data_IF_950361691445
#
_entry.id   IF_950361691445
#
_cell.length_a   1.000
_cell.length_b   1.000
_cell.length_c   1.000
_cell.angle_alpha   90.00
_cell.angle_beta   90.00
_cell.angle_gamma   90.00
#
_symmetry.space_group_name_H-M   'P 1'
#
loop_
_entity.id
_entity.type
_entity.pdbx_description
1 polymer ?
#
# COMPACT_ATOMS: atom_id res chain seq x y z
N UNK A 1 -77.53 3.56 -17.93
CA UNK A 1 -75.64 3.61 -18.54
C UNK A 1 -75.47 2.50 -17.01
N UNK A 2 -75.09 1.36 -17.34
CA UNK A 2 -74.74 0.45 -16.73
C UNK A 2 -73.50 0.40 -15.92
N UNK A 3 -73.93 0.14 -14.77
CA UNK A 3 -72.48 -0.21 -13.58
C UNK A 3 -72.34 -1.72 -13.94
N UNK A 4 -70.44 -1.79 -13.30
CA UNK A 4 -70.24 -3.24 -12.30
C UNK A 4 -68.63 -3.35 -13.32
N UNK A 5 -67.75 -3.03 -12.84
CA UNK A 5 -66.71 -3.10 -11.88
C UNK A 5 -65.85 -4.45 -12.65
N UNK A 6 -64.57 -3.91 -12.42
CA UNK A 6 -63.06 -4.69 -11.99
C UNK A 6 -61.96 -4.45 -11.76
N UNK A 7 -61.06 -4.92 -10.67
CA UNK A 7 -61.06 -5.47 -9.43
C UNK A 7 -59.62 -4.76 -9.20
N UNK A 8 -59.09 -4.75 -7.70
CA UNK A 8 -58.12 -5.00 -7.17
C UNK A 8 -57.47 -5.87 -6.87
N UNK A 9 -55.90 -5.65 -6.84
CA UNK A 9 -55.24 -6.71 -6.08
C UNK A 9 -54.32 -6.54 -5.79
N UNK A 10 -54.08 -5.38 -4.64
CA UNK A 10 -53.07 -4.91 -3.82
C UNK A 10 -52.78 -6.27 -2.90
N UNK A 11 -51.82 -6.61 -3.63
CA UNK A 11 -50.64 -7.55 -2.85
C UNK A 11 -50.04 -6.86 -1.61
N UNK A 12 -50.90 -7.42 -0.35
CA UNK A 12 -49.58 -7.23 0.69
C UNK A 12 -48.57 -7.90 0.46
N UNK A 13 -47.89 -7.88 0.21
CA UNK A 13 -46.57 -8.68 0.72
C UNK A 13 -45.99 -8.38 1.45
N UNK A 14 -46.40 -9.02 2.97
CA UNK A 14 -45.39 -8.42 4.57
C UNK A 14 -44.57 -8.98 3.83
N UNK A 15 -43.46 -7.96 3.84
CA UNK A 15 -41.96 -8.66 3.78
C UNK A 15 -41.70 -8.45 5.11
N UNK A 16 -41.31 -9.85 6.14
CA UNK A 16 -41.06 -10.45 7.35
C UNK A 16 -39.30 -9.38 7.36
N UNK A 17 -39.11 -8.12 7.99
CA UNK A 17 -38.03 -7.66 8.03
C UNK A 17 -36.78 -8.03 8.66
N UNK A 18 -35.92 -9.05 7.52
CA UNK A 18 -34.78 -9.57 7.94
C UNK A 18 -34.20 -8.00 7.89
N UNK A 19 -34.01 -7.73 9.58
CA UNK A 19 -32.70 -6.31 9.75
C UNK A 19 -31.92 -6.93 9.20
N UNK A 20 -31.20 -6.67 8.08
CA UNK A 20 -29.83 -6.71 7.55
C UNK A 20 -29.10 -5.80 8.59
N UNK A 21 -28.55 -5.53 9.18
CA UNK A 21 -27.43 -4.86 9.76
C UNK A 21 -26.08 -3.87 9.06
N UNK A 22 -26.94 -2.85 8.66
CA UNK A 22 -26.21 -2.12 7.22
C UNK A 22 -25.40 -1.31 8.60
N UNK A 23 -24.43 -1.30 8.37
CA UNK A 23 -23.41 -0.68 9.18
C UNK A 23 -22.53 0.46 8.31
N UNK A 24 -22.12 1.68 8.61
CA UNK A 24 -21.07 2.57 8.09
C UNK A 24 -20.31 3.16 9.30
N UNK A 25 -18.78 2.67 9.09
CA UNK A 25 -17.87 2.69 10.12
C UNK A 25 -17.14 4.03 9.66
N UNK A 26 -16.81 5.41 10.47
CA UNK A 26 -15.96 5.94 10.35
C UNK A 26 -14.47 5.84 11.48
N UNK A 27 -13.50 5.53 10.50
CA UNK A 27 -12.17 5.10 10.82
C UNK A 27 -11.40 6.25 10.41
N UNK A 28 -9.74 6.27 11.17
CA UNK A 28 -8.17 6.66 10.25
C UNK A 28 -7.36 6.44 11.77
N UNK A 29 -6.31 7.46 10.85
CA UNK A 29 -4.73 6.92 11.69
C UNK A 29 -4.37 8.58 11.63
N UNK A 30 -3.64 8.95 12.57
CA UNK A 30 -3.07 9.93 12.94
C UNK A 30 -1.27 9.62 13.51
N UNK A 31 -0.61 10.16 12.66
CA UNK A 31 0.75 9.71 13.45
C UNK A 31 1.50 11.48 13.19
N UNK A 32 2.23 11.60 14.16
CA UNK A 32 2.97 13.06 14.25
C UNK A 32 4.07 12.22 15.22
N UNK A 33 5.55 12.83 14.48
CA UNK A 33 7.20 12.63 15.45
C UNK A 33 8.00 13.79 14.74
N UNK A 34 9.19 13.48 15.78
CA UNK A 34 10.49 13.94 14.97
C UNK A 34 11.22 13.37 14.35
N UNK A 35 11.78 13.39 12.95
CA UNK A 35 12.88 13.39 12.63
C UNK A 35 14.26 14.02 12.53
N UNK A 36 15.54 13.13 12.59
CA UNK A 36 16.15 13.62 12.36
C UNK A 36 17.36 13.21 11.50
N UNK A 37 17.26 13.47 10.52
CA UNK A 37 18.12 13.14 8.48
C UNK A 37 19.37 13.80 8.72
N UNK A 38 20.25 12.92 8.26
CA UNK A 38 21.99 13.26 8.42
C UNK A 38 22.43 13.93 7.10
N UNK A 39 21.61 13.67 6.52
CA UNK A 39 22.10 14.17 4.91
C UNK A 39 21.01 14.14 3.79
N UNK A 40 20.29 15.34 3.68
CA UNK A 40 19.41 15.74 2.62
C UNK A 40 20.06 16.64 1.94
N UNK A 41 20.42 16.23 0.78
CA UNK A 41 21.31 17.22 0.05
C UNK A 41 22.40 18.16 0.00
N UNK A 42 23.35 17.77 0.75
CA UNK A 42 24.15 18.12 1.58
C UNK A 42 24.06 18.51 3.26
N UNK A 43 23.09 18.47 3.24
CA UNK A 43 23.07 18.77 4.90
C UNK A 43 22.38 18.18 5.97
N UNK A 44 22.45 17.84 7.22
CA UNK A 44 21.61 17.64 8.31
C UNK A 44 19.87 18.27 8.41
N UNK A 45 19.06 17.81 8.56
CA UNK A 45 17.53 18.46 9.21
C UNK A 45 16.98 17.72 10.26
N UNK A 46 16.49 18.72 10.95
CA UNK A 46 15.46 18.47 11.41
C UNK A 46 13.81 18.48 10.94
N UNK A 47 12.72 17.55 11.04
CA UNK A 47 11.78 17.33 10.67
C UNK A 47 10.56 17.41 11.58
N UNK A 48 9.34 17.71 11.40
CA UNK A 48 8.41 17.34 12.08
C UNK A 48 7.48 16.45 11.14
N UNK A 49 8.00 14.90 11.52
CA UNK A 49 7.11 13.93 10.79
C UNK A 49 5.88 13.54 10.92
N UNK A 50 5.25 13.08 9.43
CA UNK A 50 3.95 12.27 9.77
C UNK A 50 3.48 11.03 8.87
N UNK A 51 2.64 10.45 9.55
CA UNK A 51 2.38 9.13 8.83
C UNK A 51 3.82 8.10 9.05
N UNK A 52 4.75 7.89 9.56
CA UNK A 52 5.53 7.17 8.89
C UNK A 52 5.40 5.72 9.85
N UNK A 53 4.82 5.61 10.79
CA UNK A 53 4.40 4.55 11.58
C UNK A 53 2.73 3.85 10.53
N UNK A 54 1.94 4.93 10.22
CA UNK A 54 1.39 4.64 9.15
C UNK A 54 0.94 5.88 8.67
N UNK A 55 0.52 5.88 6.96
CA UNK A 55 0.18 7.05 6.39
C UNK A 55 -1.40 7.24 7.25
N UNK A 56 -0.84 8.65 7.30
CA UNK A 56 -2.25 9.97 7.96
C UNK A 56 -3.35 9.35 7.32
N UNK A 57 -4.72 9.42 7.71
CA UNK A 57 -6.00 8.81 7.00
C UNK A 57 -7.04 9.08 7.92
N UNK A 58 -7.97 9.51 7.22
CA UNK A 58 -9.91 8.91 7.73
C UNK A 58 -10.51 8.73 6.27
N UNK A 59 -11.60 8.26 6.84
CA UNK A 59 -12.26 7.05 5.84
C UNK A 59 -13.29 6.58 6.24
N UNK A 60 -14.20 6.38 5.43
CA UNK A 60 -15.57 5.84 5.73
C UNK A 60 -15.83 4.17 5.16
N UNK A 61 -16.20 3.29 5.47
CA UNK A 61 -16.72 2.31 4.57
C UNK A 61 -17.88 1.55 4.94
N UNK A 62 -17.97 0.76 4.94
CA UNK A 62 -19.48 0.36 4.77
C UNK A 62 -19.96 -1.68 4.24
N UNK A 63 -21.13 -1.74 4.97
CA UNK A 63 -21.10 -2.89 4.28
C UNK A 63 -22.95 -2.83 4.67
N UNK A 64 -23.64 -3.29 3.79
CA UNK A 64 -25.01 -3.60 3.73
C UNK A 64 -25.04 -5.04 3.91
N UNK A 65 -26.08 -6.07 4.00
CA UNK A 65 -26.60 -7.47 3.51
C UNK A 65 -27.56 -7.35 2.86
N UNK A 66 -27.73 -8.14 1.43
CA UNK A 66 -28.70 -7.84 0.98
C UNK A 66 -29.35 -9.30 1.08
N UNK A 67 -29.02 -10.23 1.52
CA UNK A 67 -29.42 -11.51 2.34
C UNK A 67 -28.92 -12.60 1.52
N UNK A 68 -28.83 -13.95 1.79
CA UNK A 68 -28.42 -14.91 1.01
C UNK A 68 -27.16 -14.91 1.50
N UNK A 69 -26.42 -14.39 2.17
CA UNK A 69 -24.87 -14.52 2.06
C UNK A 69 -24.35 -13.34 1.21
N UNK A 70 -25.06 -12.16 0.34
CA UNK A 70 -24.62 -11.46 -0.92
C UNK A 70 -24.72 -10.12 0.42
N UNK A 71 -23.65 -9.11 -0.04
CA UNK A 71 -23.75 -7.68 0.68
C UNK A 71 -22.76 -6.54 -0.07
N UNK A 72 -23.82 -5.61 -0.34
CA UNK A 72 -22.54 -4.34 -0.45
C UNK A 72 -21.65 -4.01 -0.06
N UNK A 73 -20.86 -3.55 -0.46
CA UNK A 73 -19.43 -3.03 0.27
C UNK A 73 -18.64 -1.56 -0.35
N UNK A 74 -18.60 -0.86 0.46
CA UNK A 74 -17.93 0.52 -0.29
C UNK A 74 -16.78 0.78 0.76
N UNK A 75 -15.83 1.96 0.27
CA UNK A 75 -14.51 2.26 0.70
C UNK A 75 -14.62 3.92 0.23
N UNK A 76 -14.89 5.24 0.96
CA UNK A 76 -14.23 6.40 0.61
C UNK A 76 -12.83 6.64 1.72
N UNK A 77 -11.97 7.02 1.50
CA UNK A 77 -10.75 6.63 2.22
C UNK A 77 -9.70 8.17 1.96
N UNK A 78 -9.86 8.99 2.38
CA UNK A 78 -8.87 10.24 2.18
C UNK A 78 -7.26 9.79 3.07
N UNK A 79 -6.26 10.25 2.51
CA UNK A 79 -5.44 10.12 2.98
C UNK A 79 -4.84 11.49 2.94
N UNK A 80 -4.14 13.08 3.94
CA UNK A 80 -3.76 13.99 4.76
C UNK A 80 -2.52 14.21 5.65
N UNK A 81 -1.70 15.31 5.85
CA UNK A 81 -0.53 15.24 6.44
C UNK A 81 -0.99 16.40 7.85
N UNK A 82 -0.94 15.58 9.04
CA UNK A 82 -0.71 15.78 10.21
C UNK A 82 -0.51 17.22 10.59
N UNK A 83 1.14 17.48 9.91
CA UNK A 83 1.70 18.54 10.35
C UNK A 83 1.26 19.83 9.35
N UNK A 84 0.85 19.76 8.53
CA UNK A 84 0.03 20.91 7.42
C UNK A 84 -1.06 21.27 7.10
N UNK A 85 -2.14 19.83 7.57
CA UNK A 85 -3.38 19.73 7.31
C UNK A 85 -3.82 19.46 5.63
N UNK A 86 -2.79 19.83 4.90
CA UNK A 86 -2.97 19.25 3.32
C UNK A 86 -3.43 17.91 2.78
N UNK A 87 -4.10 17.71 1.86
CA UNK A 87 -4.09 16.57 1.34
C UNK A 87 -3.07 15.48 0.69
N UNK A 88 -2.55 14.62 0.90
CA UNK A 88 -1.93 13.81 0.63
C UNK A 88 -1.64 14.25 -1.00
N UNK A 89 -2.62 13.86 -1.63
CA UNK A 89 -2.68 14.53 -3.11
C UNK A 89 -3.78 16.11 -3.78
N UNK A 90 -3.19 16.81 -3.95
CA UNK A 90 -3.61 18.19 -3.97
C UNK A 90 -4.73 17.81 -4.63
N UNK A 91 -5.65 18.31 -4.70
CA UNK A 91 -7.09 18.44 -5.39
C UNK A 91 -7.91 17.15 -5.09
N UNK A 92 -7.65 15.92 -4.66
CA UNK A 92 -8.00 15.20 -4.78
C UNK A 92 -8.52 14.47 -2.83
N UNK A 93 -9.83 14.72 -3.25
CA UNK A 93 -9.97 13.68 -1.37
C UNK A 93 -9.91 11.99 -1.74
N UNK A 94 -10.34 11.86 -1.89
CA UNK A 94 -10.58 10.09 -1.71
C UNK A 94 -9.15 9.28 -2.84
N UNK A 95 -7.98 10.27 -2.38
CA UNK A 95 -6.57 9.40 -3.13
C UNK A 95 -6.39 8.52 -2.69
N UNK A 96 -7.04 7.59 -1.88
CA UNK A 96 -6.34 6.38 -0.84
C UNK A 96 -7.47 5.11 -1.92
N UNK A 97 -8.94 5.48 -1.27
CA UNK A 97 -9.56 4.31 -2.08
C UNK A 97 -11.15 5.00 -1.89
N UNK A 98 -11.96 4.82 -3.15
CA UNK A 98 -12.81 5.12 -3.62
C UNK A 98 -13.75 4.25 -4.24
N UNK A 99 -14.19 3.51 -3.84
CA UNK A 99 -14.91 2.16 -4.32
C UNK A 99 -16.22 1.94 -4.12
N UNK A 100 -17.25 1.00 -4.60
CA UNK A 100 -18.37 0.23 -4.63
C UNK A 100 -18.03 -1.26 -4.79
N UNK A 101 -18.81 -1.96 -3.78
CA UNK A 101 -18.94 -3.32 -4.86
C UNK A 101 -19.98 -4.64 -4.49
N UNK A 102 -19.69 -5.55 -5.18
CA UNK A 102 -20.52 -6.73 -3.75
C UNK A 102 -19.56 -7.66 -3.58
N UNK A 103 -19.92 -8.19 -2.26
CA UNK A 103 -19.10 -9.45 -1.69
C UNK A 103 -19.96 -10.46 -1.55
N UNK A 104 -19.84 -11.90 -1.82
CA UNK A 104 -20.21 -12.89 -1.43
C UNK A 104 -19.31 -13.86 -0.42
N UNK A 105 -19.34 -14.53 0.69
CA UNK A 105 -18.57 -15.43 1.69
C UNK A 105 -18.37 -17.05 1.13
N UNK A 106 -19.25 -17.06 -0.17
CA UNK A 106 -18.94 -18.38 -0.80
C UNK A 106 -17.60 -18.03 -1.79
N UNK A 107 -17.76 -16.85 -2.92
CA UNK A 107 -17.55 -16.49 -3.90
C UNK A 107 -15.90 -15.62 -3.59
N UNK A 108 -16.41 -14.25 -3.20
CA UNK A 108 -15.34 -14.18 -3.20
C UNK A 108 -15.64 -12.63 -2.84
N UNK A 109 -15.06 -10.86 -3.51
CA UNK A 109 -15.61 -9.54 -3.58
C UNK A 109 -15.16 -9.43 -4.75
N UNK A 110 -16.00 -8.67 -5.55
CA UNK A 110 -15.83 -8.00 -6.26
C UNK A 110 -16.65 -6.49 -6.34
N UNK A 111 -15.29 -5.55 -6.96
CA UNK A 111 -14.98 -3.68 -6.42
C UNK A 111 -14.72 -2.91 -7.61
N UNK A 112 -15.35 -1.86 -7.67
CA UNK A 112 -14.72 -1.32 -9.21
C UNK A 112 -14.60 0.17 -8.20
N UNK A 113 -13.67 1.17 -8.82
CA UNK A 113 -13.74 2.27 -8.46
C UNK A 113 -11.79 2.80 -8.44
N UNK A 114 -11.62 3.43 -8.07
CA UNK A 114 -10.44 4.15 -7.27
C UNK A 114 -9.48 3.16 -6.06
N UNK A 115 -8.80 2.16 -6.82
CA UNK A 115 -7.88 0.80 -5.34
C UNK A 115 -6.66 1.04 -6.05
N UNK A 116 -6.30 0.45 -4.45
CA UNK A 116 -4.50 -0.33 -3.99
C UNK A 116 -3.87 -1.10 -5.12
N UNK A 117 -2.82 -1.04 -5.96
CA UNK A 117 -2.29 -2.48 -6.03
C UNK A 117 -2.15 -3.57 -5.25
N UNK A 118 -1.82 -4.60 -6.25
CA UNK A 118 -2.16 -5.67 -5.14
C UNK A 118 -0.65 -6.34 -4.33
N UNK A 119 0.30 -5.62 -4.70
CA UNK A 119 1.31 -5.12 -4.40
C UNK A 119 1.80 -5.11 -3.00
N UNK A 120 1.08 -3.54 -2.66
CA UNK A 120 0.65 -2.95 -1.69
C UNK A 120 -0.22 -3.90 -0.95
N UNK A 121 -1.38 -4.56 -1.71
CA UNK A 121 -2.42 -4.86 -0.46
C UNK A 121 -1.88 -6.92 -0.06
N UNK A 122 -0.98 -7.05 -0.47
CA UNK A 122 -0.81 -8.79 -0.49
C UNK A 122 0.55 -8.70 -0.14
N UNK A 123 1.74 -8.11 -0.46
CA UNK A 123 3.52 -7.88 0.10
C UNK A 123 3.94 -6.81 0.80
N UNK A 124 2.90 -5.67 0.51
CA UNK A 124 3.50 -4.64 1.64
C UNK A 124 3.29 -5.14 2.77
N UNK A 125 2.04 -5.68 3.65
CA UNK A 125 2.28 -6.48 4.99
C UNK A 125 3.38 -7.26 5.33
N UNK A 126 4.36 -7.56 4.30
CA UNK A 126 5.46 -8.45 4.60
C UNK A 126 6.80 -7.72 4.18
N UNK A 127 6.64 -6.65 4.40
CA UNK A 127 7.64 -5.94 4.31
C UNK A 127 8.37 -5.32 5.59
N UNK A 128 9.60 -5.53 5.79
CA UNK A 128 10.32 -5.31 6.67
C UNK A 128 9.99 -3.46 6.95
N UNK A 129 9.67 -2.65 6.40
CA UNK A 129 8.92 -1.12 6.52
C UNK A 129 7.51 -1.26 6.76
N UNK A 130 7.07 -1.92 6.76
CA UNK A 130 5.34 -2.21 7.19
C UNK A 130 5.49 -2.79 8.63
N UNK A 131 6.25 -4.28 9.06
CA UNK A 131 6.55 -4.65 9.93
C UNK A 131 6.89 -4.01 11.16
N UNK A 132 7.73 -3.07 10.80
CA UNK A 132 8.58 -2.23 11.62
C UNK A 132 8.31 -0.71 11.96
N UNK A 133 6.87 -0.52 11.42
CA UNK A 133 6.62 0.89 11.13
C UNK A 133 7.18 1.99 11.63
N UNK A 134 7.93 1.44 9.88
CA UNK A 134 9.27 2.76 9.44
C UNK A 134 8.66 3.03 7.78
N UNK A 135 7.83 4.07 7.22
CA UNK A 135 7.50 4.49 6.31
C UNK A 135 9.01 4.74 5.02
N UNK A 136 9.73 5.31 6.04
CA UNK A 136 11.41 5.23 5.57
C UNK A 136 11.90 4.20 4.98
N UNK A 137 11.53 3.21 5.54
CA UNK A 137 12.39 1.68 5.07
C UNK A 137 11.90 1.17 3.90
N UNK A 138 10.83 1.49 3.08
CA UNK A 138 10.36 1.62 2.20
C UNK A 138 11.62 2.04 1.01
N UNK A 139 11.48 0.73 0.02
CA UNK A 139 12.30 0.67 -1.21
C UNK A 139 12.53 1.99 -1.77
N UNK A 140 13.73 2.54 -2.09
CA UNK A 140 13.84 3.86 -2.98
C UNK A 140 13.08 3.90 -3.94
N UNK A 141 12.56 4.92 -3.88
CA UNK A 141 11.20 5.67 -4.65
C UNK A 141 10.09 4.94 -4.82
N UNK A 142 9.71 3.98 -3.69
CA UNK A 142 8.94 2.89 -4.41
C UNK A 142 8.20 2.24 -5.67
N UNK A 143 9.44 1.98 -6.32
CA UNK A 143 9.01 1.35 -7.46
C UNK A 143 8.03 0.70 -7.45
N UNK A 144 8.35 -0.65 -6.68
CA UNK A 144 7.31 -1.47 -6.62
C UNK A 144 6.20 -1.94 -5.91
N UNK A 145 5.73 -0.91 -5.84
CA UNK A 145 4.38 -0.44 -5.14
C UNK A 145 4.07 -0.92 -3.63
N UNK A 146 5.26 -1.12 -2.91
CA UNK A 146 4.97 -1.56 -1.45
C UNK A 146 4.12 -0.99 -0.32
N UNK A 147 4.12 0.52 -1.02
CA UNK A 147 3.88 1.73 0.14
C UNK A 147 2.73 2.56 -0.89
N UNK A 148 2.54 2.27 -1.59
CA UNK A 148 1.21 2.87 -2.70
C UNK A 148 0.07 3.30 -1.75
N UNK A 149 0.10 4.82 -0.83
CA UNK A 149 -1.22 5.08 -0.22
C UNK A 149 -1.34 6.90 -0.13
N UNK A 150 0.01 7.04 -1.21
CA UNK A 150 -0.12 8.78 -0.78
C UNK A 150 -0.98 8.83 -2.81
N UNK A 151 0.05 8.35 -3.80
CA UNK A 151 -0.15 8.05 -4.79
C UNK A 151 -1.14 6.67 -4.84
N UNK A 152 -2.24 6.23 -5.52
CA UNK A 152 -2.84 5.07 -5.62
C UNK A 152 -2.69 4.81 -6.95
N UNK A 153 -2.39 4.13 -8.23
CA UNK A 153 -2.13 4.30 -9.39
C UNK A 153 -3.79 3.78 -9.89
N UNK A 154 -4.39 2.94 -9.10
CA UNK A 154 -5.25 2.39 -10.29
C UNK A 154 -6.60 3.06 -10.51
N UNK A 155 -6.85 3.84 -11.07
CA UNK A 155 -8.39 4.66 -11.03
C UNK A 155 -9.26 3.79 -12.27
N UNK A 156 -10.42 4.14 -12.45
CA UNK A 156 -11.23 3.34 -13.40
C UNK A 156 -11.07 1.81 -13.04
N UNK A 157 -10.73 0.72 -12.31
CA UNK A 157 -10.70 -0.26 -11.88
C UNK A 157 -11.66 -1.47 -11.70
N UNK A 158 -11.38 -2.46 -12.21
CA UNK A 158 -12.40 -3.69 -11.34
C UNK A 158 -11.39 -4.75 -10.91
N UNK A 159 -11.52 -5.40 -9.50
CA UNK A 159 -11.09 -5.80 -8.35
C UNK A 159 -11.92 -6.79 -8.43
N UNK A 160 -11.77 -8.24 -8.10
CA UNK A 160 -11.97 -9.00 -7.79
C UNK A 160 -10.75 -10.23 -6.71
N UNK A 161 -11.49 -10.40 -5.60
CA UNK A 161 -10.66 -11.17 -4.21
C UNK A 161 -11.87 -12.04 -4.11
N UNK A 162 -11.46 -13.61 -4.54
CA UNK A 162 -11.79 -14.95 -3.87
C UNK A 162 -12.63 -14.42 -2.69
N UNK A 163 -12.90 -15.68 -2.07
CA UNK A 163 -13.35 -16.03 -0.93
C UNK A 163 -12.07 -17.05 -0.22
N UNK A 164 -11.31 -17.13 0.73
CA UNK A 164 -10.54 -17.87 1.24
C UNK A 164 -11.09 -19.75 1.05
N UNK A 165 -10.25 -20.52 0.48
CA UNK A 165 -10.61 -22.03 0.38
C UNK A 165 -9.26 -22.69 1.04
N UNK A 166 -9.42 -23.45 2.44
CA UNK A 166 -8.17 -23.99 2.39
C UNK A 166 -6.84 -23.16 3.53
N UNK A 167 -7.27 -21.64 3.06
CA UNK A 167 -6.32 -21.04 3.76
C UNK A 167 -5.35 -20.12 1.83
N UNK A 168 -5.81 -20.10 1.10
CA UNK A 168 -5.77 -19.97 -0.47
C UNK A 168 -6.61 -19.15 -0.44
N UNK A 169 -6.11 -17.93 -0.95
CA UNK A 169 -7.07 -16.80 -1.88
C UNK A 169 -6.65 -16.40 -3.15
N UNK A 170 -7.15 -15.69 -4.22
CA UNK A 170 -6.65 -15.30 -5.48
C UNK A 170 -7.56 -14.20 -6.07
N UNK A 171 -6.69 -13.21 -6.58
CA UNK A 171 -7.20 -11.96 -6.93
C UNK A 171 -6.87 -11.21 -8.48
N UNK A 172 -7.57 -10.82 -9.31
CA UNK A 172 -7.44 -10.41 -10.29
C UNK A 172 -8.20 -9.25 -10.24
N UNK A 173 -7.60 -7.97 -11.18
CA UNK A 173 -7.53 -6.66 -11.52
C UNK A 173 -7.18 -6.11 -12.72
N UNK A 174 -8.53 -5.67 -13.27
CA UNK A 174 -7.98 -4.80 -14.37
C UNK A 174 -8.28 -3.09 -14.37
N UNK A 175 -7.06 -2.40 -14.99
CA UNK A 175 -7.81 -0.64 -15.04
C UNK A 175 -7.65 -0.41 -16.21
N UNK A 176 -8.85 0.81 -16.36
CA UNK A 176 -9.07 1.09 -18.11
C UNK A 176 -8.10 2.69 -17.81
N UNK A 177 -7.17 3.04 -18.75
CA UNK A 177 -7.05 4.31 -18.76
C UNK A 177 -7.63 5.64 -19.32
N UNK A 178 -9.22 5.06 -19.56
CA UNK A 178 -9.96 5.95 -19.59
C UNK A 178 -9.62 6.87 -21.03
N UNK A 179 -8.85 5.81 -21.95
CA UNK A 179 -9.53 6.35 -23.53
C UNK A 179 -9.75 5.96 -24.49
N UNK A 180 -9.90 5.92 -25.81
CA UNK A 180 -10.86 5.09 -26.82
C UNK A 180 -9.71 4.29 -27.04
N UNK A 181 -8.49 4.26 -26.78
CA UNK A 181 -7.52 3.32 -27.29
C UNK A 181 -7.40 2.31 -26.04
N UNK A 182 -7.64 0.83 -26.10
CA UNK A 182 -7.43 0.24 -25.45
C UNK A 182 -6.43 -0.43 -24.38
N UNK A 183 -5.07 -0.02 -25.17
CA UNK A 183 -3.77 0.01 -25.05
C UNK A 183 -3.01 1.12 -24.15
N UNK A 184 -3.62 2.29 -24.10
CA UNK A 184 -2.98 2.94 -23.50
C UNK A 184 -3.12 2.99 -21.95
N UNK A 185 -2.28 3.09 -21.00
CA UNK A 185 -2.89 3.57 -19.54
C UNK A 185 -3.90 2.27 -18.76
N UNK A 186 -3.53 1.14 -19.43
CA UNK A 186 -4.23 -0.07 -19.53
C UNK A 186 -3.60 -0.81 -17.89
N UNK A 187 -3.73 -1.65 -17.04
CA UNK A 187 -3.13 -2.35 -15.95
C UNK A 187 -3.85 -3.48 -15.91
N UNK A 188 -3.63 -4.69 -15.81
CA UNK A 188 -3.96 -6.20 -15.78
C UNK A 188 -2.80 -6.27 -13.93
N UNK A 189 -3.28 -7.24 -13.35
CA UNK A 189 -2.54 -7.87 -12.33
C UNK A 189 -3.21 -8.52 -11.59
N UNK A 190 -2.81 -9.70 -10.39
CA UNK A 190 -2.98 -11.15 -10.52
C UNK A 190 -2.83 -10.91 -8.58
N UNK A 191 -3.10 -11.60 -8.09
CA UNK A 191 -2.58 -12.04 -6.75
C UNK A 191 -2.73 -13.71 -6.02
N UNK A 192 -1.73 -14.05 -5.42
CA UNK A 192 -2.16 -15.50 -4.87
C UNK A 192 -1.42 -15.45 -3.57
N UNK A 193 -2.70 -15.48 -2.19
CA UNK A 193 -2.22 -15.08 -0.85
C UNK A 193 -2.45 -16.70 -0.27
N UNK A 194 -1.83 -16.95 0.96
CA UNK A 194 -1.70 -17.93 2.00
C UNK A 194 -1.83 -17.40 3.02
N UNK A 195 -3.09 -18.42 3.88
CA UNK A 195 -2.68 -17.70 5.64
C UNK A 195 -3.12 -19.05 6.02
N UNK A 196 -2.52 -19.98 7.06
CA UNK A 196 -2.35 -20.79 7.82
C UNK A 196 -2.21 -21.15 9.07
N UNK A 197 -2.65 -20.58 10.12
CA UNK A 197 -1.84 -20.74 11.31
C UNK A 197 -1.12 -19.55 11.25
N UNK A 198 0.46 -20.09 11.74
CA UNK A 198 1.83 -19.11 11.90
C UNK A 198 2.17 -19.07 10.63
N UNK A 199 1.66 -19.58 9.84
CA UNK A 199 2.99 -18.67 8.33
C UNK A 199 1.70 -18.09 7.09
N UNK A 200 2.17 -17.12 6.74
CA UNK A 200 1.71 -16.72 5.82
C UNK A 200 2.69 -16.59 4.38
N UNK A 201 1.63 -16.39 3.32
CA UNK A 201 2.87 -16.41 2.15
C UNK A 201 2.02 -15.36 1.20
N UNK A 202 2.29 -14.93 -0.15
CA UNK A 202 1.74 -14.10 -1.17
C UNK A 202 2.84 -13.68 -2.07
N UNK A 203 2.29 -13.74 -3.19
CA UNK A 203 2.73 -13.36 -4.96
C UNK A 203 1.82 -12.37 -5.44
N UNK A 204 2.78 -11.45 -5.99
CA UNK A 204 1.51 -10.53 -6.99
C UNK A 204 2.16 -10.87 -8.48
N UNK A 205 1.72 -10.01 -9.46
CA UNK A 205 1.91 -9.70 -11.07
C UNK A 205 1.38 -8.38 -11.12
N UNK A 206 1.56 -7.61 -11.66
CA UNK A 206 1.11 -6.56 -12.57
C UNK A 206 1.84 -5.87 -14.12
N UNK A 207 0.98 -5.90 -15.16
CA UNK A 207 1.75 -5.20 -15.87
C UNK A 207 0.80 -3.62 -16.49
N UNK A 208 1.43 -3.23 -16.41
CA UNK A 208 1.02 -1.73 -16.44
C UNK A 208 1.25 -0.97 -17.85
N UNK A 209 0.85 0.08 -18.29
CA UNK A 209 1.22 0.79 -19.46
C UNK A 209 1.19 2.24 -19.61
N UNK A 210 2.58 3.29 -19.84
CA UNK A 210 2.14 4.25 -19.55
C UNK A 210 2.46 5.18 -18.08
N UNK A 211 3.01 3.95 -17.46
CA UNK A 211 3.44 4.08 -15.85
C UNK A 211 4.31 5.49 -15.60
N UNK A 212 4.04 6.38 -14.87
CA UNK A 212 5.31 7.23 -14.40
C UNK A 212 5.62 7.03 -12.96
N UNK A 213 7.12 6.08 -12.88
CA UNK A 213 7.86 5.78 -11.41
C UNK A 213 8.12 6.98 -11.22
N UNK A 214 8.41 7.02 -10.18
CA UNK A 214 9.16 8.16 -8.91
C UNK A 214 11.13 7.89 -9.27
N UNK A 215 11.37 7.99 -10.32
CA UNK A 215 12.35 7.35 -10.65
C UNK A 215 13.57 8.36 -10.09
N UNK A 216 12.96 9.79 -10.14
CA UNK A 216 14.26 11.12 -9.83
C UNK A 216 14.47 11.07 -8.11
N UNK A 217 13.37 10.50 -7.48
CA UNK A 217 13.52 10.42 -5.80
C UNK A 217 14.55 9.24 -5.49
N UNK A 218 14.89 8.35 -6.29
CA UNK A 218 16.34 7.81 -6.28
C UNK A 218 17.68 8.31 -6.11
N UNK A 219 17.29 9.52 -6.71
CA UNK A 219 18.89 10.45 -7.22
C UNK A 219 19.27 9.94 -8.76
N UNK A 220 18.61 9.35 -9.39
CA UNK A 220 18.85 9.13 -10.48
C UNK A 220 17.94 10.02 -11.26
N UNK A 221 19.07 11.14 -11.95
CA UNK A 221 18.62 12.64 -13.14
C UNK A 221 18.42 12.32 -14.56
N UNK A 222 19.05 11.07 -15.03
CA UNK A 222 18.59 10.67 -16.47
C UNK A 222 18.20 8.95 -16.19
N UNK A 223 17.58 8.63 -16.57
CA UNK A 223 17.23 7.13 -16.81
C UNK A 223 16.50 7.13 -18.34
N UNK A 224 17.61 5.79 -18.91
CA UNK A 224 16.80 5.29 -20.16
C UNK A 224 17.06 6.57 -21.42
N UNK A 225 17.90 7.28 -21.41
CA UNK A 225 18.37 8.22 -22.11
C UNK A 225 17.52 9.18 -22.12
N UNK A 226 16.54 9.64 -21.06
CA UNK A 226 15.77 10.84 -21.06
C UNK A 226 15.64 11.39 -19.93
N UNK A 227 15.02 12.67 -18.72
CA UNK A 227 15.16 12.98 -18.06
C UNK A 227 14.04 12.09 -16.76
N UNK A 228 14.40 11.93 -15.71
CA UNK A 228 13.72 10.93 -14.59
C UNK A 228 12.89 11.50 -14.58
N UNK A 229 12.85 13.04 -14.61
CA UNK A 229 11.77 13.66 -13.56
C UNK A 229 10.56 13.63 -14.49
N UNK A 230 10.52 13.56 -15.96
CA UNK A 230 9.65 13.37 -16.98
C UNK A 230 9.65 12.37 -17.51
N UNK A 231 9.96 10.93 -16.91
CA UNK A 231 9.97 9.98 -17.16
C UNK A 231 8.78 8.61 -17.24
N UNK A 232 8.10 8.59 -18.15
CA UNK A 232 6.47 7.73 -18.53
C UNK A 232 7.59 6.37 -18.61
N UNK A 233 7.61 5.21 -18.20
CA UNK A 233 7.39 3.95 -18.84
C UNK A 233 6.33 3.70 -19.74
N UNK A 234 6.64 2.95 -20.87
CA UNK A 234 5.92 2.36 -22.20
C UNK A 234 5.39 1.04 -21.42
N UNK A 235 6.10 0.44 -20.73
CA UNK A 235 5.55 -0.72 -20.26
C UNK A 235 6.19 -0.59 -18.82
N UNK A 236 5.13 -1.44 -17.76
CA UNK A 236 5.96 -2.10 -16.59
C UNK A 236 5.53 -3.38 -16.23
N UNK A 237 6.39 -4.12 -15.96
CA UNK A 237 6.15 -5.26 -15.40
C UNK A 237 6.48 -5.77 -13.90
N UNK A 238 5.79 -5.46 -12.87
CA UNK A 238 5.92 -5.06 -11.48
C UNK A 238 5.27 -6.71 -11.20
N UNK A 239 6.35 -7.57 -10.02
CA UNK A 239 5.97 -9.16 -10.09
C UNK A 239 6.43 -9.32 -8.40
N UNK A 240 6.50 -9.88 -7.72
CA UNK A 240 6.81 -10.12 -6.35
C UNK A 240 6.63 -11.72 -5.46
N UNK A 241 7.20 -11.77 -4.18
CA UNK A 241 6.77 -13.16 -3.60
C UNK A 241 7.25 -12.49 -2.15
N UNK A 242 6.32 -12.86 -0.97
CA UNK A 242 6.90 -13.15 0.34
C UNK A 242 6.38 -14.01 1.03
N UNK A 243 7.01 -14.27 2.41
CA UNK A 243 6.52 -15.24 3.33
C UNK A 243 6.51 -14.72 4.45
N UNK A 244 5.95 -15.28 5.48
CA UNK A 244 6.62 -15.09 6.86
C UNK A 244 6.11 -16.05 7.72
N UNK A 245 6.77 -16.20 9.34
CA UNK A 245 6.55 -17.59 10.12
C UNK A 245 6.70 -16.60 11.26
N UNK A 246 5.49 -17.10 12.09
CA UNK A 246 5.39 -16.59 13.82
C UNK A 246 5.66 -17.64 14.99
N UNK A 247 7.02 -17.99 15.20
CA UNK A 247 7.10 -18.95 16.03
C UNK A 247 6.96 -18.16 17.82
N UNK A 248 6.07 -18.51 17.91
CA UNK A 248 5.61 -17.71 19.43
C UNK A 248 5.69 -16.63 19.20
N UNK A 249 6.97 -15.56 19.81
CA UNK A 249 6.68 -14.12 19.98
C UNK A 249 7.81 -13.86 18.56
N UNK A 250 8.52 -14.21 18.02
CA UNK A 250 9.02 -13.70 17.29
C UNK A 250 8.44 -14.24 15.54
N UNK A 251 8.18 -13.03 15.23
CA UNK A 251 7.86 -13.15 13.63
C UNK A 251 9.47 -12.98 12.68
N UNK A 252 9.85 -14.00 11.65
CA UNK A 252 10.44 -13.62 10.73
C UNK A 252 9.15 -13.33 9.35
N UNK A 253 9.87 -12.28 8.41
CA UNK A 253 9.40 -12.64 7.23
C UNK A 253 10.90 -12.17 6.07
N UNK A 254 9.93 -11.66 4.93
CA UNK A 254 10.84 -11.75 3.65
C UNK A 254 10.11 -11.63 2.57
N UNK A 255 10.91 -10.91 1.85
CA UNK A 255 9.93 -10.65 0.26
C UNK A 255 11.42 -10.67 -0.65
N UNK A 256 10.86 -10.56 -1.80
CA UNK A 256 11.47 -10.07 -3.16
C UNK A 256 10.63 -9.54 -4.25
N UNK A 257 11.08 -8.51 -4.96
CA UNK A 257 10.33 -7.82 -5.95
C UNK A 257 11.40 -7.54 -7.02
N UNK A 258 10.36 -7.37 -8.25
CA UNK A 258 10.78 -7.32 -9.27
C UNK A 258 10.29 -6.77 -10.21
N UNK A 259 10.71 -5.09 -10.52
CA UNK A 259 10.39 -4.37 -11.81
C UNK A 259 11.03 -4.09 -12.96
N UNK A 260 10.54 -4.71 -13.92
CA UNK A 260 11.05 -4.32 -15.46
C UNK A 260 10.00 -2.90 -15.97
N UNK A 261 11.13 -2.07 -16.30
CA UNK A 261 10.67 -1.23 -16.52
C UNK A 261 11.18 -0.77 -18.14
N UNK A 262 10.38 -0.54 -19.28
CA UNK A 262 10.48 -0.36 -20.68
C UNK A 262 10.32 0.84 -21.11
N UNK A 263 10.99 1.37 -21.53
CA UNK A 263 10.98 2.63 -22.57
C UNK A 263 11.47 2.83 -24.23
N UNK A 264 11.11 3.37 -24.79
CA UNK A 264 11.72 3.17 -26.59
C UNK A 264 12.84 2.32 -26.78
N UNK A 265 12.32 1.17 -26.41
CA UNK A 265 13.72 0.32 -26.53
C UNK A 265 14.42 -0.08 -25.80
N UNK A 266 15.00 0.64 -24.89
CA UNK A 266 15.51 0.23 -23.05
C UNK A 266 14.50 -0.90 -22.57
N UNK A 267 15.42 -1.04 -21.46
CA UNK A 267 14.88 -1.74 -20.36
C UNK A 267 16.11 -1.93 -19.02
N UNK A 268 15.14 -1.89 -18.08
CA UNK A 268 16.04 -2.09 -16.80
C UNK A 268 14.79 -2.42 -15.62
N UNK A 269 15.60 -3.36 -14.89
CA UNK A 269 15.06 -3.86 -13.78
C UNK A 269 15.49 -3.27 -12.78
N UNK A 270 14.30 -3.35 -11.65
CA UNK A 270 14.83 -2.94 -10.35
C UNK A 270 13.97 -3.95 -9.65
N UNK A 271 15.16 -4.34 -8.80
CA UNK A 271 15.08 -5.96 -7.87
C UNK A 271 15.55 -4.93 -6.64
N UNK A 272 14.28 -5.64 -5.34
CA UNK A 272 14.64 -5.45 -4.14
C UNK A 272 14.50 -6.87 -3.29
N UNK A 273 15.55 -6.67 -2.43
CA UNK A 273 15.28 -8.56 -1.22
C UNK A 273 15.62 -7.74 -0.15
N UNK A 274 14.44 -8.04 0.76
CA UNK A 274 13.64 -7.55 2.31
C UNK A 274 13.96 -8.85 2.91
N UNK A 275 14.39 -8.55 3.91
CA UNK A 275 14.15 -9.66 5.14
C UNK A 275 14.27 -8.98 6.62
N UNK A 276 13.29 -9.74 7.27
CA UNK A 276 13.61 -8.85 8.85
C UNK A 276 12.42 -9.78 9.91
N UNK A 277 12.97 -9.31 11.23
CA UNK A 277 12.26 -9.69 12.09
C UNK A 277 11.70 -9.30 13.38
N UNK A 278 10.41 -9.65 13.75
CA UNK A 278 10.05 -8.81 15.12
C UNK A 278 9.78 -9.54 16.28
N UNK A 279 10.08 -9.12 17.15
CA UNK A 279 10.06 -9.79 18.65
C UNK A 279 9.62 -8.63 19.32
N UNK A 280 8.27 -9.77 19.77
CA UNK A 280 7.26 -8.70 21.15
C UNK A 280 7.60 -9.61 22.50
N UNK A 281 8.47 -8.24 23.62
CA UNK A 281 8.79 -8.99 24.23
C UNK A 281 7.77 -8.87 25.41
N UNK A 282 6.98 -7.85 25.15
CA UNK A 282 5.28 -8.18 26.11
C UNK A 282 4.18 -7.54 25.06
N UNK A 283 2.70 -7.77 25.80
CA UNK A 283 1.77 -7.93 25.03
C UNK A 283 1.59 -6.38 24.28
N UNK A 284 2.84 -5.25 25.23
CA UNK A 284 2.95 -3.74 24.73
C UNK A 284 3.62 -3.59 24.00
N UNK A 285 4.53 -4.25 23.81
CA UNK A 285 5.65 -3.61 23.35
C UNK A 285 6.55 -4.52 22.40
N UNK A 286 7.09 -4.17 21.58
CA UNK A 286 7.81 -5.36 20.32
C UNK A 286 8.76 -3.96 19.92
N UNK A 287 10.47 -4.89 19.95
CA UNK A 287 11.07 -4.52 18.98
C UNK A 287 11.01 -5.11 17.16
N UNK A 288 11.24 -4.05 16.53
CA UNK A 288 11.60 -5.19 14.87
C UNK A 288 12.42 -4.80 14.16
N UNK A 289 12.90 -5.62 13.22
CA UNK A 289 14.29 -4.77 12.53
C UNK A 289 14.75 -5.81 10.90
N UNK A 290 15.37 -5.52 9.75
CA UNK A 290 15.29 -5.76 9.00
C UNK A 290 16.39 -5.20 8.35
N UNK A 291 16.44 -5.51 6.67
CA UNK A 291 17.48 -4.81 5.94
C UNK A 291 16.80 -4.97 4.52
N UNK A 292 16.65 -4.36 3.67
CA UNK A 292 16.28 -4.63 2.10
C UNK A 292 17.99 -4.12 1.38
N UNK A 293 18.02 -4.64 0.13
CA UNK A 293 19.01 -4.15 -0.45
C UNK A 293 18.07 -3.89 -2.21
N UNK A 294 17.74 -3.02 -2.79
CA UNK A 294 17.38 -2.53 -4.02
C UNK A 294 18.71 -2.16 -4.89
N UNK A 295 18.63 -2.68 -6.15
CA UNK A 295 19.60 -2.19 -7.08
C UNK A 295 18.85 -2.00 -8.54
N UNK A 296 19.21 -0.59 -9.05
CA UNK A 296 18.37 -0.16 -10.31
C UNK A 296 19.42 0.44 -11.13
N UNK A 297 19.63 -0.28 -12.36
CA UNK A 297 20.48 0.56 -13.54
C UNK A 297 21.85 0.60 -12.70
N UNK A 298 22.37 -0.31 -12.04
CA UNK A 298 23.97 -0.08 -12.01
C UNK A 298 24.11 0.28 -10.57
N UNK A 299 22.52 1.25 -9.56
CA UNK A 299 22.79 2.03 -8.74
C UNK A 299 22.37 0.64 -7.54
N UNK A 300 22.75 0.82 -6.49
CA UNK A 300 22.34 -0.09 -5.35
C UNK A 300 22.13 0.89 -3.84
N UNK A 301 21.16 0.44 -3.13
CA UNK A 301 21.03 1.02 -1.87
C UNK A 301 20.33 -0.29 -0.96
N UNK A 302 21.17 -0.25 0.45
CA UNK A 302 21.41 -1.19 1.31
C UNK A 302 20.72 -0.55 2.22
N UNK A 303 19.76 -0.97 2.48
CA UNK A 303 19.00 0.10 4.47
C UNK A 303 19.21 -1.49 5.21
N UNK A 304 18.76 -0.46 6.50
CA UNK A 304 18.99 -1.32 7.33
C UNK A 304 17.92 -0.20 8.73
N UNK A 305 16.93 -1.19 9.72
CA UNK A 305 16.56 -0.28 10.24
C UNK A 305 16.36 -1.60 11.33
N UNK A 306 16.13 -0.68 12.78
CA UNK A 306 15.60 -1.26 13.91
C UNK A 306 14.83 -0.32 14.75
N UNK A 307 13.33 -1.01 15.44
CA UNK A 307 12.70 0.10 16.11
C UNK A 307 11.79 -0.12 16.91
N UNK A 308 11.72 -0.01 17.85
CA UNK A 308 10.58 -0.26 19.23
C UNK A 308 9.65 0.26 18.99
N UNK A 309 8.43 -0.19 19.55
CA UNK A 309 7.02 -0.05 19.00
C UNK A 309 6.47 -0.06 20.52
N UNK A 310 5.88 1.16 21.19
CA UNK A 310 5.11 1.00 22.38
C UNK A 310 3.52 0.57 22.26
N UNK A 311 2.73 -0.25 22.75
CA UNK A 311 1.19 0.51 23.14
C UNK A 311 0.76 0.80 24.13
N UNK A 312 0.60 1.91 24.24
CA UNK A 312 0.36 2.63 25.36
C UNK A 312 -1.39 2.02 25.37
N UNK A 313 -2.23 1.93 24.47
CA UNK A 313 -3.48 1.16 24.22
C UNK A 313 -3.72 0.36 23.16
N UNK A 314 -4.98 -0.28 22.56
CA UNK A 314 -4.75 -0.71 21.72
C UNK A 314 -5.17 0.15 20.36
N UNK A 315 -5.22 1.61 20.85
CA UNK A 315 -5.41 2.76 19.51
C UNK A 315 -4.11 3.51 19.53
N UNK A 316 -3.16 3.22 20.60
CA UNK A 316 -2.33 4.32 20.10
C UNK A 316 -1.16 3.80 20.90
N UNK A 317 0.15 4.06 20.31
CA UNK A 317 1.37 3.44 20.31
C UNK A 317 2.49 4.70 20.16
N UNK A 318 3.52 4.37 20.86
CA UNK A 318 4.54 5.68 20.48
C UNK A 318 6.11 4.42 19.49
N UNK A 319 6.78 5.19 19.31
CA UNK A 319 7.47 4.74 18.41
C UNK A 319 8.92 5.48 18.64
N UNK A 320 10.13 4.39 18.04
CA UNK A 320 11.68 4.62 18.01
C UNK A 320 12.30 4.20 17.38
N UNK A 321 12.80 4.78 15.95
CA UNK A 321 13.82 3.83 14.70
C UNK A 321 14.33 4.63 14.30
N UNK A 322 15.60 3.96 14.20
CA UNK A 322 16.75 3.97 13.65
C UNK A 322 17.29 3.42 12.03
N UNK A 323 17.41 3.99 11.10
CA UNK A 323 17.80 3.76 10.16
C UNK A 323 18.67 3.79 9.23
N UNK A 324 19.37 3.27 8.62
CA UNK A 324 20.92 3.45 7.84
C UNK A 324 21.12 3.12 6.39
N UNK A 325 21.54 3.69 5.45
CA UNK A 325 21.47 3.19 3.82
C UNK A 325 22.77 3.57 3.60
N UNK A 326 23.29 2.44 3.19
CA UNK A 326 24.53 2.77 2.36
C UNK A 326 24.40 2.01 0.98
N UNK A 327 25.05 3.40 0.19
CA UNK A 327 24.00 3.13 -1.55
C UNK A 327 25.75 2.67 -2.35
N UNK A 328 25.85 2.57 -3.22
CA UNK A 328 26.47 1.75 -4.15
C UNK A 328 27.74 2.78 -4.28
N UNK A 329 29.05 2.67 -5.27
CA UNK A 329 29.81 3.89 -5.65
C UNK A 329 28.80 4.56 -6.95
N UNK A 330 29.02 5.71 -6.94
CA UNK A 330 28.38 6.41 -7.69
C UNK A 330 27.11 6.96 -7.91
N UNK A 331 26.74 6.46 -6.54
CA UNK A 331 24.81 6.26 -6.20
C UNK A 331 25.02 7.01 -4.70
N UNK A 332 23.62 7.90 -4.67
CA UNK A 332 23.68 8.97 -3.68
C UNK A 332 22.59 7.78 -2.73
N UNK A 333 22.39 7.86 -1.26
CA UNK A 333 21.73 7.58 -0.24
C UNK A 333 20.36 8.31 -1.05
N UNK A 334 19.30 7.40 -0.92
CA UNK A 334 18.14 7.88 -1.20
C UNK A 334 16.85 7.26 -0.75
N UNK A 335 16.75 7.09 0.74
CA UNK A 335 15.73 6.24 1.61
C UNK A 335 14.13 7.35 1.46
N UNK A 336 13.39 6.31 1.30
CA UNK A 336 12.11 6.77 0.57
C UNK A 336 11.46 8.00 1.40
N UNK A 337 10.63 8.93 0.75
CA UNK A 337 10.53 10.44 1.63
C UNK A 337 10.87 11.17 2.34
N UNK A 338 12.46 10.77 2.31
CA UNK A 338 13.53 11.37 3.00
C UNK A 338 14.24 12.61 2.43
N UNK A 339 14.19 12.53 1.25
CA UNK A 339 15.05 12.83 0.22
C UNK A 339 16.67 12.52 -0.13
N UNK A 340 16.94 12.77 -1.37
CA UNK A 340 18.16 12.38 -1.92
C UNK A 340 19.52 12.72 -1.47
N UNK A 341 20.63 12.11 -0.49
CA UNK A 341 21.12 12.65 0.33
C UNK A 341 22.84 12.96 -1.30
N UNK A 342 23.62 14.01 -0.45
CA UNK A 342 24.82 14.27 -1.68
C UNK A 342 26.01 13.24 -1.27
N UNK A 343 25.71 12.07 -0.87
CA UNK A 343 26.56 10.64 -0.75
C UNK A 343 26.25 9.29 -0.29
N UNK A 344 26.98 8.43 -0.09
CA UNK A 344 26.67 7.42 -0.15
C UNK A 344 26.44 6.93 1.07
N UNK A 345 25.78 7.78 1.77
CA UNK A 345 25.04 7.09 3.63
C UNK A 345 24.43 8.42 3.95
N UNK A 346 23.44 7.85 4.47
CA UNK A 346 22.01 8.80 5.30
C UNK A 346 21.59 7.84 6.68
N UNK A 347 21.51 8.64 7.30
CA UNK A 347 21.28 7.94 8.85
C UNK A 347 19.49 8.87 9.25
N UNK A 348 18.71 8.13 9.47
CA UNK A 348 17.62 8.66 9.83
C UNK A 348 17.70 8.08 11.52
N UNK A 349 16.98 8.95 12.28
CA UNK A 349 16.28 8.60 13.87
C UNK A 349 15.42 9.36 13.82
N UNK A 350 13.99 8.15 14.37
CA UNK A 350 12.75 9.43 14.12
C UNK A 350 12.45 8.79 15.34
N UNK A 351 11.38 9.83 16.20
CA UNK A 351 10.38 9.08 17.29
C UNK A 351 8.97 9.79 17.17
N UNK A 352 7.96 8.99 17.64
CA UNK A 352 6.56 9.93 17.06
C UNK A 352 5.64 9.65 18.10
N UNK A 353 4.33 9.52 17.86
CA UNK A 353 3.23 8.89 18.40
C UNK A 353 2.00 8.56 17.00
N UNK A 354 1.57 7.51 17.43
CA UNK A 354 0.39 7.16 16.56
C UNK A 354 -0.84 6.77 17.06
N UNK A 355 -1.73 7.62 16.64
CA UNK A 355 -3.23 6.92 16.82
C UNK A 355 -4.21 6.59 15.91
N UNK A 356 -5.36 5.73 15.92
CA UNK A 356 -6.41 4.94 15.15
C UNK A 356 -7.69 4.90 15.79
N UNK A 357 -8.57 5.46 15.08
CA UNK A 357 -9.72 5.48 15.89
C UNK A 357 -10.55 5.09 14.85
#
# INVERSE_FOLDING_TARGET
MKHIIAAGLTAICATTGAWAQSSVTLYGSLDAGIAYISNAGGSSKWIEEQGNMQPDRWGLKGVEDLGGGLKTVFQLENGFYTNTGAFAKAGVLFNRQAFVGLSSDKIGTVTLGHQTPFSFDVLGPLSTAYLAASWYAFHPGNIDELADTGVVPFDNSVKFRSASFNGFSVGAMMGLGNTTNFSTGKTLSFALSYANGPFKAGATYANEHDRTPSIITTGITNFQGVAAATYTADKVENMGAGASYQFGKLLVHGLYTRVKLEYAGHSNTYQSYDAGANYQFTPFNSIAGGAATTTLAGHRWTQFEIGDIYALSKSTQLYVNALYERAGSNTDAAFFTAGVSSGRNQTIFLTGIHHSF
#
